data_IF_273345328666
#
_entry.id   IF_273345328666
#
_cell.length_a   1.000
_cell.length_b   1.000
_cell.length_c   1.000
_cell.angle_alpha   90.00
_cell.angle_beta   90.00
_cell.angle_gamma   90.00
#
_symmetry.space_group_name_H-M   'P 1'
#
loop_
_entity.id
_entity.type
_entity.pdbx_description
1 polymer ?
#
# COMPACT_ATOMS: atom_id res chain seq x y z
N UNK A 1 19.78 -13.08 -34.21
CA UNK A 1 20.40 -13.25 -33.00
C UNK A 1 19.98 -12.37 -32.44
N UNK A 2 19.12 -11.69 -31.44
CA UNK A 2 18.78 -10.33 -30.70
C UNK A 2 19.90 -10.36 -29.52
N UNK A 3 21.13 -9.43 -29.72
CA UNK A 3 21.99 -9.31 -28.61
C UNK A 3 21.06 -9.19 -27.21
N UNK A 4 22.01 -9.28 -25.95
CA UNK A 4 21.32 -9.24 -24.75
C UNK A 4 21.15 -7.47 -24.83
N UNK A 5 19.90 -7.16 -24.64
CA UNK A 5 19.32 -6.24 -24.09
C UNK A 5 19.78 -5.69 -22.30
N UNK A 6 20.42 -4.07 -22.75
CA UNK A 6 21.26 -3.84 -22.40
C UNK A 6 20.78 -3.61 -20.44
N UNK A 7 20.94 -3.70 -19.59
CA UNK A 7 20.37 -3.31 -18.08
C UNK A 7 19.72 -1.87 -18.24
N UNK A 8 18.60 -1.54 -18.13
CA UNK A 8 18.04 -1.03 -17.82
C UNK A 8 18.35 -0.19 -16.80
N UNK A 9 18.94 0.96 -16.64
CA UNK A 9 19.84 1.43 -15.11
C UNK A 9 17.88 2.54 -14.57
N UNK A 10 17.12 1.99 -14.07
CA UNK A 10 16.44 2.53 -13.64
C UNK A 10 16.61 4.35 -13.49
N UNK A 11 17.67 5.01 -13.39
CA UNK A 11 18.11 6.60 -13.89
C UNK A 11 17.76 6.74 -15.12
N UNK A 12 18.09 6.03 -16.36
CA UNK A 12 17.36 6.46 -17.92
C UNK A 12 16.43 6.62 -18.49
N UNK A 13 15.36 6.43 -17.22
CA UNK A 13 13.79 6.73 -17.80
C UNK A 13 13.79 7.97 -17.23
N UNK A 14 13.65 9.24 -17.95
CA UNK A 14 13.02 10.63 -17.64
C UNK A 14 11.04 10.33 -17.64
N UNK A 15 10.79 9.30 -17.99
CA UNK A 15 9.46 9.94 -17.44
C UNK A 15 8.82 8.76 -16.35
N UNK A 16 9.45 7.95 -15.74
CA UNK A 16 9.48 6.85 -14.48
C UNK A 16 9.62 8.38 -13.18
N UNK A 17 8.91 9.33 -13.11
CA UNK A 17 8.47 9.61 -12.04
C UNK A 17 8.39 8.46 -11.03
N UNK A 18 8.63 8.13 -10.29
CA UNK A 18 7.98 6.98 -9.30
C UNK A 18 7.21 7.36 -8.75
N UNK A 19 5.70 6.76 -8.97
CA UNK A 19 4.36 7.46 -8.06
C UNK A 19 4.35 7.44 -6.44
N UNK A 20 5.27 6.27 -6.35
CA UNK A 20 5.95 6.68 -4.49
C UNK A 20 6.74 7.86 -4.37
N UNK A 21 7.45 7.92 -5.02
CA UNK A 21 8.59 9.73 -5.33
C UNK A 21 7.89 10.85 -5.37
N UNK A 22 7.22 10.44 -6.10
CA UNK A 22 5.72 11.93 -6.13
C UNK A 22 5.15 11.84 -4.33
N UNK A 23 4.92 10.61 -3.86
CA UNK A 23 3.96 10.96 -2.88
C UNK A 23 5.05 11.01 -1.41
N UNK A 24 6.04 10.67 -1.61
CA UNK A 24 6.96 10.93 -0.36
C UNK A 24 7.56 12.56 -0.78
N UNK A 25 7.51 13.34 -1.86
CA UNK A 25 7.72 14.46 -1.77
C UNK A 25 6.36 15.56 -0.99
N UNK A 26 5.14 14.70 -1.43
CA UNK A 26 3.85 15.12 -0.56
C UNK A 26 3.96 15.11 0.49
N UNK A 27 4.12 13.87 0.99
CA UNK A 27 4.58 13.50 2.85
C UNK A 27 5.68 14.44 3.06
N UNK A 28 7.00 15.03 2.78
CA UNK A 28 7.50 15.86 3.00
C UNK A 28 7.62 17.46 3.20
N UNK A 29 6.48 18.01 1.91
CA UNK A 29 6.28 19.17 1.89
C UNK A 29 5.02 19.68 2.94
N UNK A 30 3.85 18.58 3.38
CA UNK A 30 3.31 18.49 4.21
C UNK A 30 3.67 18.79 5.94
N UNK A 31 4.71 18.28 5.86
CA UNK A 31 5.65 18.42 7.01
C UNK A 31 6.41 19.94 6.96
N UNK A 32 6.82 20.79 5.89
CA UNK A 32 7.40 21.79 5.66
C UNK A 32 8.89 21.50 5.53
N UNK A 33 8.89 20.32 4.84
CA UNK A 33 10.42 20.00 4.37
C UNK A 33 11.17 19.28 6.10
N UNK A 34 10.72 18.83 7.06
CA UNK A 34 11.36 18.75 7.91
C UNK A 34 11.14 16.59 8.05
N UNK A 35 12.25 16.34 7.65
CA UNK A 35 12.60 15.15 7.36
C UNK A 35 12.11 14.09 8.85
N UNK A 36 12.38 14.68 9.64
CA UNK A 36 12.11 13.95 10.93
C UNK A 36 10.71 13.81 11.69
N UNK A 37 10.17 14.99 11.29
CA UNK A 37 8.52 15.39 11.66
C UNK A 37 7.70 14.63 10.42
N UNK A 38 8.10 14.62 9.21
CA UNK A 38 7.49 13.35 8.24
C UNK A 38 7.69 12.21 8.60
N UNK A 39 8.93 11.51 8.94
CA UNK A 39 9.01 10.00 9.19
C UNK A 39 8.26 9.81 10.55
N UNK A 40 8.26 10.58 11.96
CA UNK A 40 7.43 10.59 13.04
C UNK A 40 5.65 10.69 12.79
N UNK A 41 5.49 11.54 11.77
CA UNK A 41 3.99 11.25 10.92
C UNK A 41 3.53 9.90 10.48
N UNK A 42 4.37 9.66 9.59
CA UNK A 42 3.87 8.27 8.77
C UNK A 42 4.00 7.22 10.36
N UNK A 43 4.75 6.72 11.07
CA UNK A 43 5.06 6.11 11.99
C UNK A 43 3.95 6.26 12.79
N UNK A 44 3.18 7.20 12.87
CA UNK A 44 2.17 7.66 13.62
C UNK A 44 0.72 7.15 12.79
N UNK A 45 0.83 7.01 11.61
CA UNK A 45 -0.06 7.10 10.11
C UNK A 45 -0.32 5.84 10.39
N UNK A 46 0.77 4.82 10.31
CA UNK A 46 1.44 3.19 10.13
C UNK A 46 0.21 2.75 11.95
N UNK A 47 0.41 3.00 12.95
CA UNK A 47 -0.05 2.40 13.88
C UNK A 47 -1.07 2.87 14.39
N UNK A 48 -2.06 3.85 13.22
CA UNK A 48 -3.41 4.50 13.46
C UNK A 48 -4.12 3.35 12.51
N UNK A 49 -3.78 3.69 11.21
CA UNK A 49 -4.51 2.34 10.34
C UNK A 49 -4.16 1.10 10.58
N UNK A 50 -3.43 0.60 11.50
CA UNK A 50 -3.17 -1.03 11.62
C UNK A 50 -4.61 -1.00 12.99
N UNK A 51 -4.75 -0.13 14.06
CA UNK A 51 -5.29 -0.02 14.89
C UNK A 51 -7.15 0.19 14.37
N UNK A 52 -7.00 0.54 13.61
CA UNK A 52 -8.40 0.96 12.62
C UNK A 52 -9.30 -0.31 12.04
N UNK A 53 -7.59 -0.86 11.17
CA UNK A 53 -8.27 -2.16 10.54
C UNK A 53 -8.46 -3.10 11.49
N UNK A 54 -7.98 -3.05 13.29
CA UNK A 54 -7.86 -4.56 14.01
C UNK A 54 -9.62 -3.80 14.65
N UNK A 55 -10.12 -2.71 14.60
CA UNK A 55 -11.10 -2.49 15.08
C UNK A 55 -12.17 -2.55 13.79
N UNK A 56 -11.68 -2.54 12.51
CA UNK A 56 -12.93 -3.06 11.74
C UNK A 56 -12.99 -4.42 11.87
N UNK A 57 -11.77 -4.85 11.35
CA UNK A 57 -11.91 -6.59 11.85
C UNK A 57 -12.59 -7.20 12.77
N UNK A 58 -12.87 -6.46 14.19
CA UNK A 58 -13.46 -6.93 15.20
C UNK A 58 -15.12 -6.45 15.07
N UNK A 59 -15.43 -5.98 14.14
CA UNK A 59 -16.64 -5.18 13.47
C UNK A 59 -17.36 -5.97 12.70
N UNK A 60 -16.57 -6.39 12.08
CA UNK A 60 -16.98 -7.22 10.96
C UNK A 60 -17.16 -8.66 11.35
N UNK A 61 -18.80 -9.06 12.06
CA UNK A 61 -19.05 -10.32 12.53
C UNK A 61 -19.13 -11.54 11.66
N UNK A 62 -18.72 -12.54 12.46
CA UNK A 62 -18.40 -13.70 11.81
C UNK A 62 -19.14 -14.30 11.03
N UNK A 63 -20.37 -13.48 10.20
CA UNK A 63 -21.54 -13.81 9.33
C UNK A 63 -21.14 -13.71 7.90
N UNK A 64 -19.98 -13.02 7.88
CA UNK A 64 -19.11 -13.17 6.31
C UNK A 64 -18.56 -14.27 5.90
N UNK A 65 -18.09 -15.46 6.76
CA UNK A 65 -17.87 -16.80 6.99
C UNK A 65 -19.20 -17.63 6.62
N UNK A 66 -20.06 -17.16 6.69
CA UNK A 66 -21.42 -18.22 6.18
C UNK A 66 -21.65 -17.94 5.14
N UNK A 67 -21.82 -17.18 4.37
CA UNK A 67 -22.09 -16.83 2.76
C UNK A 67 -20.85 -17.52 2.13
N UNK A 68 -20.09 -18.14 2.23
CA UNK A 68 -18.92 -18.77 1.54
C UNK A 68 -18.59 -20.60 1.64
N UNK A 69 -19.06 -20.76 2.78
CA UNK A 69 -19.52 -22.66 2.96
C UNK A 69 -20.54 -22.96 1.99
N UNK A 70 -21.90 -22.12 2.01
CA UNK A 70 -22.78 -22.70 1.02
C UNK A 70 -23.12 -23.11 -0.46
N UNK A 71 -21.79 -22.90 -1.09
CA UNK A 71 -21.87 -22.87 -2.48
C UNK A 71 -21.07 -23.91 -3.08
N UNK A 72 -21.21 -25.42 -2.42
CA UNK A 72 -20.52 -26.61 -2.90
C UNK A 72 -21.14 -27.59 -2.68
N UNK A 73 -22.08 -27.78 -2.06
CA UNK A 73 -23.58 -29.29 -2.56
C UNK A 73 -24.84 -28.99 -3.05
N UNK A 74 -25.09 -29.74 -3.93
CA UNK A 74 -26.02 -29.94 -4.42
C UNK A 74 -26.56 -29.09 -5.65
N UNK A 75 -26.16 -30.30 -6.75
CA UNK A 75 -26.72 -30.68 -8.01
C UNK A 75 -26.82 -32.35 -7.99
N UNK A 76 -28.01 -32.35 -8.51
CA UNK A 76 -28.06 -34.06 -8.38
C UNK A 76 -27.48 -34.76 -9.82
#
# INVERSE_FOLDING_TARGET
MRGPVPPIDPADNPESVDPLDASVNAAIEACDGDMRATVRALILATDFLEEELERTRAMLSRGYVRGSVGRSRGAP
#
